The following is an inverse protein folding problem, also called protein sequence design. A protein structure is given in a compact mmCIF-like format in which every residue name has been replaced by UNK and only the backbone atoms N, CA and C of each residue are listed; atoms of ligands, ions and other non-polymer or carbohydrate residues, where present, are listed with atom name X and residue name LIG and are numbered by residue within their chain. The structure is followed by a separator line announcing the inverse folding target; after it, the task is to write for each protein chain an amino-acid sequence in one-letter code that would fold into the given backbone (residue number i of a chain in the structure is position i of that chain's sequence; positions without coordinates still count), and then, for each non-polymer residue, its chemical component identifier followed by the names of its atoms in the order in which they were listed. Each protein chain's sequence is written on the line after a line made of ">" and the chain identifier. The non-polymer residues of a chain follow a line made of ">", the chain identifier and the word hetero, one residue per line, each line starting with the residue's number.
data_IF_127183996861
#
_entry.id   IF_127183996861
#
_cell.length_a   1.000
_cell.length_b   1.000
_cell.length_c   1.000
_cell.angle_alpha   90.00
_cell.angle_beta   90.00
_cell.angle_gamma   90.00
#
_symmetry.space_group_name_H-M   'P 1'
#
loop_
_entity.id
_entity.type
_entity.pdbx_description
1 polymer ?
#
# COMPACT_ATOMS: atom_id res chain seq x y z
N UNK A 1 44.01 -39.85 -43.47
CA UNK A 1 44.56 -39.76 -44.95
C UNK A 1 44.17 -38.29 -45.33
N UNK A 2 45.28 -37.67 -45.68
CA UNK A 2 46.64 -37.63 -45.15
C UNK A 2 46.92 -35.39 -45.27
N UNK A 3 47.63 -35.03 -44.28
CA UNK A 3 48.94 -35.16 -44.11
C UNK A 3 49.39 -34.40 -45.13
N UNK A 4 49.85 -33.33 -45.21
CA UNK A 4 51.24 -32.73 -45.49
C UNK A 4 51.27 -31.05 -44.90
N UNK A 5 51.65 -30.37 -44.13
CA UNK A 5 53.51 -30.08 -43.60
C UNK A 5 54.55 -28.79 -44.53
N UNK A 6 54.31 -28.36 -43.64
CA UNK A 6 56.53 -27.08 -43.61
C UNK A 6 56.16 -25.82 -43.44
N UNK A 7 57.05 -25.01 -42.84
CA UNK A 7 57.92 -25.32 -42.37
C UNK A 7 58.19 -24.05 -41.60
N UNK A 8 58.36 -24.06 -40.02
CA UNK A 8 59.48 -23.25 -39.48
C UNK A 8 60.41 -22.21 -39.88
N UNK A 9 60.31 -21.38 -39.12
CA UNK A 9 61.65 -20.52 -39.23
C UNK A 9 61.14 -19.13 -37.99
N UNK A 10 62.02 -20.04 -36.17
CA UNK A 10 62.24 -18.95 -35.22
C UNK A 10 63.25 -18.11 -35.43
N UNK A 11 63.51 -16.68 -34.86
CA UNK A 11 64.36 -15.33 -34.95
C UNK A 11 64.30 -14.95 -33.45
N UNK A 12 64.81 -14.48 -32.38
CA UNK A 12 65.41 -13.47 -31.63
C UNK A 12 64.05 -12.81 -30.82
N UNK A 13 64.31 -13.42 -29.61
CA UNK A 13 64.58 -13.03 -28.13
C UNK A 13 65.74 -11.81 -28.15
N UNK A 14 65.32 -10.75 -27.89
CA UNK A 14 65.99 -9.72 -27.31
C UNK A 14 65.72 -8.37 -27.42
N UNK A 15 65.64 -7.91 -26.01
CA UNK A 15 66.09 -6.82 -25.46
C UNK A 15 65.05 -5.72 -24.34
N UNK A 16 65.35 -5.83 -23.49
CA UNK A 16 65.02 -5.69 -21.52
C UNK A 16 64.41 -4.10 -21.39
N UNK A 17 63.40 -4.24 -20.46
CA UNK A 17 63.34 -3.73 -19.25
C UNK A 17 61.74 -3.69 -18.88
N UNK A 18 61.74 -3.71 -17.41
CA UNK A 18 60.31 -3.42 -17.22
C UNK A 18 60.09 -2.07 -16.70
N UNK A 19 58.83 -1.50 -17.35
CA UNK A 19 59.20 -0.23 -16.76
C UNK A 19 57.64 -0.23 -15.50
N UNK A 20 58.54 0.29 -14.60
CA UNK A 20 57.63 0.76 -13.17
C UNK A 20 56.52 1.61 -13.44
N UNK A 21 55.00 0.75 -13.88
CA UNK A 21 53.80 1.71 -14.12
C UNK A 21 53.20 1.97 -12.41
N UNK A 22 53.96 3.16 -12.19
CA UNK A 22 53.16 3.99 -11.14
C UNK A 22 51.43 3.97 -11.72
N UNK A 23 50.83 2.96 -11.07
CA UNK A 23 49.68 3.47 -10.93
C UNK A 23 48.86 4.71 -9.92
N UNK A 24 48.18 5.70 -10.56
CA UNK A 24 47.24 6.59 -9.94
C UNK A 24 45.73 5.90 -9.66
N UNK A 25 45.44 6.09 -8.63
CA UNK A 25 44.38 6.45 -8.24
C UNK A 25 42.97 6.39 -8.82
N UNK A 26 42.82 5.48 -9.63
CA UNK A 26 41.62 5.22 -10.37
C UNK A 26 40.69 4.28 -9.67
N UNK A 27 40.56 3.61 -8.90
CA UNK A 27 40.09 2.80 -8.29
C UNK A 27 38.72 3.36 -7.13
N UNK A 28 39.22 4.36 -6.70
CA UNK A 28 37.91 4.84 -5.45
C UNK A 28 37.49 5.97 -6.80
N UNK A 29 37.82 6.52 -7.61
CA UNK A 29 36.60 7.28 -8.72
C UNK A 29 35.56 6.68 -9.02
N UNK A 30 36.25 5.24 -10.28
CA UNK A 30 35.47 4.37 -10.73
C UNK A 30 34.64 3.89 -9.78
N UNK A 31 34.98 3.58 -8.30
CA UNK A 31 34.19 2.87 -7.47
C UNK A 31 32.84 3.53 -6.84
N UNK A 32 33.69 4.38 -6.76
CA UNK A 32 32.12 6.04 -6.55
C UNK A 32 30.92 6.45 -7.51
N UNK A 33 31.84 6.22 -8.52
CA UNK A 33 30.65 6.48 -9.80
C UNK A 33 29.99 5.45 -9.88
N UNK A 34 30.39 3.79 -10.15
CA UNK A 34 29.42 2.91 -10.06
C UNK A 34 28.33 2.63 -8.87
N UNK A 35 28.92 2.90 -7.55
CA UNK A 35 28.28 2.92 -6.33
C UNK A 35 26.56 4.25 -6.40
N UNK A 36 27.34 5.64 -6.69
CA UNK A 36 26.58 6.03 -6.95
C UNK A 36 25.30 5.58 -8.34
N UNK A 37 25.57 5.35 -9.33
CA UNK A 37 24.51 4.76 -10.10
C UNK A 37 23.80 3.56 -10.03
N UNK A 38 24.44 2.88 -8.99
CA UNK A 38 23.44 2.08 -8.50
C UNK A 38 22.45 2.42 -7.50
N UNK A 39 22.90 3.73 -6.75
CA UNK A 39 22.00 4.69 -5.57
C UNK A 39 20.68 5.09 -6.36
N UNK A 40 21.53 5.86 -7.56
CA UNK A 40 20.48 6.29 -8.37
C UNK A 40 19.33 5.58 -8.99
N UNK A 41 19.91 4.40 -9.24
CA UNK A 41 18.81 3.43 -9.97
C UNK A 41 17.83 2.82 -9.06
N UNK A 42 18.46 2.72 -7.84
CA UNK A 42 17.55 2.03 -6.42
C UNK A 42 16.50 3.02 -5.87
N UNK A 43 16.87 4.20 -6.62
CA UNK A 43 15.76 5.63 -5.77
C UNK A 43 15.02 5.46 -7.02
N UNK A 44 15.40 5.04 -7.78
CA UNK A 44 15.04 5.26 -9.58
C UNK A 44 14.61 6.51 -9.46
N UNK A 45 15.29 7.73 -9.92
CA UNK A 45 15.68 8.84 -10.54
C UNK A 45 15.50 8.95 -11.94
N UNK A 46 15.51 8.02 -12.86
CA UNK A 46 15.24 7.94 -13.87
C UNK A 46 13.83 7.38 -14.57
N UNK A 47 12.75 7.66 -13.42
CA UNK A 47 11.57 8.05 -13.45
C UNK A 47 11.17 8.80 -13.77
N UNK A 48 11.65 10.08 -13.38
CA UNK A 48 11.04 11.32 -13.25
C UNK A 48 10.82 11.69 -15.27
N UNK A 49 12.23 11.02 -16.02
CA UNK A 49 11.85 11.26 -17.49
C UNK A 49 10.90 10.48 -18.43
N UNK A 50 10.06 9.30 -17.02
CA UNK A 50 9.24 8.53 -18.00
C UNK A 50 7.83 9.03 -18.19
N UNK A 51 7.32 8.96 -19.32
CA UNK A 51 6.30 9.74 -19.92
C UNK A 51 5.48 8.69 -19.11
N UNK A 52 5.36 7.37 -19.08
CA UNK A 52 4.57 6.84 -18.54
C UNK A 52 4.59 6.74 -17.07
N UNK A 53 5.56 6.93 -16.00
CA UNK A 53 5.26 6.98 -15.11
C UNK A 53 4.60 8.87 -14.64
N UNK A 54 4.50 9.87 -15.54
CA UNK A 54 3.79 10.93 -15.22
C UNK A 54 2.14 10.72 -15.54
N UNK A 55 2.18 9.79 -16.74
CA UNK A 55 0.23 9.55 -16.84
C UNK A 55 -0.06 8.51 -15.90
N UNK A 56 0.97 8.01 -14.84
CA UNK A 56 0.51 6.60 -13.88
C UNK A 56 -0.23 7.54 -12.61
N UNK A 57 0.83 8.77 -12.54
CA UNK A 57 0.69 10.12 -11.66
C UNK A 57 -0.64 11.28 -12.08
N UNK A 58 -0.48 11.41 -13.12
CA UNK A 58 -1.96 11.81 -13.63
C UNK A 58 -2.95 10.74 -12.93
N UNK A 59 -3.38 9.27 -13.85
CA UNK A 59 -4.39 8.61 -13.31
C UNK A 59 -4.50 8.57 -11.66
N UNK A 60 -3.32 8.42 -10.91
CA UNK A 60 -3.47 8.93 -9.52
C UNK A 60 -4.49 10.00 -9.01
N UNK A 61 -3.74 11.13 -9.74
CA UNK A 61 -4.49 12.24 -9.18
C UNK A 61 -5.69 12.45 -9.16
N UNK A 62 -6.06 11.95 -10.70
CA UNK A 62 -7.84 11.69 -11.24
C UNK A 62 -8.55 10.89 -10.64
N UNK A 63 -8.14 9.82 -10.28
CA UNK A 63 -8.95 8.56 -9.74
C UNK A 63 -9.23 9.06 -8.40
N UNK A 64 -7.97 9.41 -7.54
CA UNK A 64 -7.74 10.06 -6.16
C UNK A 64 -9.08 10.99 -5.81
N UNK A 65 -8.60 12.17 -6.57
CA UNK A 65 -9.98 13.06 -6.76
C UNK A 65 -11.50 12.46 -7.05
N UNK A 66 -11.62 11.73 -7.94
CA UNK A 66 -13.04 11.29 -8.17
C UNK A 66 -13.36 10.25 -7.13
N UNK A 67 -12.29 9.59 -6.83
CA UNK A 67 -12.48 8.57 -5.55
C UNK A 67 -13.09 9.38 -3.96
N UNK A 68 -12.43 10.56 -3.53
CA UNK A 68 -12.53 11.34 -2.83
C UNK A 68 -13.48 11.80 -3.09
N UNK A 69 -14.51 12.71 -3.79
CA UNK A 69 -15.73 13.08 -4.23
C UNK A 69 -16.82 11.96 -3.90
N UNK A 70 -16.61 11.11 -4.70
CA UNK A 70 -17.66 9.82 -4.74
C UNK A 70 -18.14 9.61 -3.24
N UNK A 71 -16.92 8.87 -2.60
CA UNK A 71 -16.55 8.03 -1.40
C UNK A 71 -17.36 8.85 -0.26
N UNK A 72 -16.87 10.70 0.08
CA UNK A 72 -16.85 11.46 1.01
C UNK A 72 -18.90 11.88 0.55
N UNK A 73 -19.28 12.28 -0.40
CA UNK A 73 -20.37 12.03 -0.61
C UNK A 73 -21.74 11.28 -0.67
N UNK A 74 -21.45 9.96 -0.85
CA UNK A 74 -21.61 8.48 -0.42
C UNK A 74 -21.90 8.41 0.93
N UNK A 75 -21.11 8.59 1.86
CA UNK A 75 -20.81 8.40 3.02
C UNK A 75 -21.67 9.52 3.83
N UNK A 76 -21.82 10.98 3.18
CA UNK A 76 -22.22 11.90 4.02
C UNK A 76 -24.07 11.94 3.45
N UNK A 77 -24.48 11.07 2.09
CA UNK A 77 -25.53 10.70 1.95
C UNK A 77 -26.01 9.35 2.86
N UNK A 78 -25.36 8.40 3.11
CA UNK A 78 -26.16 7.66 4.36
C UNK A 78 -26.30 8.41 5.52
N UNK A 79 -25.47 9.44 6.51
CA UNK A 79 -25.51 10.29 7.53
C UNK A 79 -26.97 10.65 7.26
N UNK A 80 -27.15 11.55 6.23
CA UNK A 80 -28.39 11.94 5.81
C UNK A 80 -29.26 11.08 5.93
N UNK A 81 -28.93 10.25 5.40
CA UNK A 81 -30.56 9.32 4.60
C UNK A 81 -31.16 8.74 6.21
N UNK A 82 -32.67 9.16 6.12
CA UNK A 82 -33.92 8.96 7.37
C UNK A 82 -33.99 7.25 8.07
N UNK A 83 -32.88 6.90 7.29
CA UNK A 83 -33.02 5.08 7.96
C UNK A 83 -32.32 5.13 9.15
N UNK A 84 -32.75 3.91 9.91
CA UNK A 84 -33.15 3.42 11.34
C UNK A 84 -31.36 3.51 12.01
N UNK A 85 -30.18 2.76 10.81
CA UNK A 85 -29.26 2.34 11.24
C UNK A 85 -28.25 3.50 10.29
N UNK A 86 -28.30 4.43 9.90
CA UNK A 86 -27.26 4.94 8.34
C UNK A 86 -25.68 4.45 8.52
N UNK A 87 -25.24 3.98 9.94
CA UNK A 87 -23.73 3.72 9.89
C UNK A 87 -23.56 2.43 9.75
N UNK A 88 -24.86 1.51 9.33
CA UNK A 88 -23.94 0.21 8.80
C UNK A 88 -24.17 0.08 7.11
N UNK A 89 -24.88 1.56 6.70
CA UNK A 89 -24.75 1.79 4.93
C UNK A 89 -23.48 1.76 4.40
N UNK A 90 -22.87 2.93 5.60
CA UNK A 90 -21.22 3.48 5.14
C UNK A 90 -20.57 2.61 5.43
N UNK A 91 -20.44 1.39 5.79
CA UNK A 91 -19.15 0.30 5.00
C UNK A 91 -19.30 -0.36 3.92
N UNK A 92 -20.83 -0.54 3.40
CA UNK A 92 -20.82 -0.95 1.99
C UNK A 92 -21.05 -0.03 1.06
N UNK A 93 -20.90 1.27 1.26
CA UNK A 93 -20.76 2.42 0.49
C UNK A 93 -19.02 2.71 -0.05
N UNK A 94 -18.59 2.49 1.29
CA UNK A 94 -17.00 2.71 1.50
C UNK A 94 -16.59 1.22 0.24
N UNK A 95 -16.71 0.06 0.46
CA UNK A 95 -16.84 -1.26 -0.24
C UNK A 95 -16.89 -1.11 -1.50
N UNK A 96 -18.58 -0.50 -2.20
CA UNK A 96 -18.66 -0.74 -3.39
C UNK A 96 -18.00 0.36 -4.09
N UNK A 97 -17.60 1.53 -3.80
CA UNK A 97 -16.44 2.35 -3.90
C UNK A 97 -15.77 2.39 -4.52
N UNK A 98 -15.12 1.46 -3.28
CA UNK A 98 -13.57 0.93 -3.49
C UNK A 98 -12.99 0.20 -4.64
N UNK A 99 -14.53 -0.59 -4.69
CA UNK A 99 -13.71 -2.09 -5.82
C UNK A 99 -14.07 -1.12 -7.07
N UNK A 100 -14.93 -0.56 -7.56
CA UNK A 100 -15.36 0.12 -8.81
C UNK A 100 -13.82 0.83 -9.12
N UNK A 101 -13.47 1.48 -8.29
CA UNK A 101 -12.30 2.00 -8.48
C UNK A 101 -11.18 1.64 -8.69
N UNK A 102 -11.08 0.91 -7.55
CA UNK A 102 -9.52 -0.12 -7.96
C UNK A 102 -9.64 -1.61 -8.92
N UNK A 103 -10.98 -1.94 -9.63
CA UNK A 103 -10.61 -2.52 -11.00
C UNK A 103 -10.23 -1.67 -12.19
N UNK A 104 -10.98 -0.53 -11.96
CA UNK A 104 -10.62 0.43 -13.21
C UNK A 104 -9.15 1.02 -13.24
N UNK A 105 -8.35 1.05 -11.90
CA UNK A 105 -7.57 1.83 -11.55
C UNK A 105 -6.31 0.93 -11.49
N UNK A 106 -6.19 -0.09 -10.97
CA UNK A 106 -4.95 -1.31 -11.18
C UNK A 106 -4.52 -1.27 -12.06
N UNK A 107 -5.06 -1.73 -13.39
CA UNK A 107 -4.05 -2.31 -14.51
C UNK A 107 -3.59 -0.59 -15.29
N UNK A 108 -4.02 0.63 -14.64
CA UNK A 108 -3.57 1.61 -15.07
C UNK A 108 -2.38 2.55 -14.69
N UNK A 109 -2.28 2.50 -12.79
CA UNK A 109 -1.29 3.38 -12.55
C UNK A 109 -1.18 1.78 -10.91
N UNK A 110 -1.21 1.21 -11.09
CA UNK A 110 -1.65 -0.10 -9.62
C UNK A 110 -2.85 0.51 -8.56
N UNK A 111 -3.53 1.41 -8.58
CA UNK A 111 -4.53 1.97 -8.63
C UNK A 111 -4.44 2.04 -6.83
N UNK A 112 -3.08 2.91 -6.41
CA UNK A 112 -3.01 2.66 -5.02
C UNK A 112 -4.06 3.80 -4.36
N UNK A 113 -4.29 4.78 -5.21
CA UNK A 113 -5.36 6.02 -4.81
C UNK A 113 -5.06 6.74 -3.29
N UNK A 114 -4.24 6.31 -2.28
CA UNK A 114 -3.76 6.08 -1.08
C UNK A 114 -2.20 6.06 -1.15
N UNK A 115 -1.76 7.30 0.17
CA UNK A 115 0.11 7.60 0.31
C UNK A 115 0.32 5.63 0.95
N UNK A 116 -0.69 6.05 1.98
CA UNK A 116 -0.25 3.76 2.40
C UNK A 116 -0.55 3.04 1.71
N UNK A 117 -1.08 3.03 1.06
CA UNK A 117 -1.04 1.89 -0.14
C UNK A 117 0.59 2.36 -1.37
N UNK A 118 0.78 3.17 -1.42
CA UNK A 118 1.80 3.91 -2.52
C UNK A 118 3.34 3.35 -1.72
N UNK A 119 3.23 3.28 0.30
CA UNK A 119 3.89 3.44 1.29
C UNK A 119 4.38 1.88 1.05
N UNK A 120 3.72 1.14 1.51
CA UNK A 120 3.82 0.02 1.57
C UNK A 120 4.19 -0.30 0.54
N UNK A 121 3.69 -0.41 -1.03
CA UNK A 121 4.38 -1.11 -1.91
C UNK A 121 5.70 -0.60 -2.55
N UNK A 122 5.84 0.66 -2.33
CA UNK A 122 7.60 0.80 -1.92
C UNK A 122 8.83 0.26 -0.97
N UNK A 123 8.30 -0.18 0.34
CA UNK A 123 8.66 -1.35 1.34
C UNK A 123 8.42 -2.29 0.67
N UNK A 124 7.84 -2.59 -0.02
CA UNK A 124 7.66 -3.86 -0.72
C UNK A 124 8.81 -4.06 -1.99
N UNK A 125 8.95 -2.96 -2.54
CA UNK A 125 10.01 -2.67 -3.79
C UNK A 125 9.13 -2.87 -4.80
N UNK A 126 7.58 -2.84 -4.75
CA UNK A 126 6.76 -3.23 -6.07
C UNK A 126 7.00 -1.57 -6.62
N UNK A 127 6.98 -0.65 -6.00
CA UNK A 127 7.09 0.98 -6.57
C UNK A 127 8.38 1.39 -6.25
N UNK A 128 9.11 2.03 -7.28
CA UNK A 128 10.65 2.82 -7.02
C UNK A 128 10.57 4.05 -6.04
N UNK A 129 11.22 4.38 -4.87
CA UNK A 129 11.09 5.52 -4.23
C UNK A 129 10.59 6.78 -5.18
N UNK A 130 10.95 7.09 -6.42
CA UNK A 130 10.59 8.60 -7.11
C UNK A 130 9.06 8.10 -7.36
N UNK A 131 8.90 7.01 -7.60
CA UNK A 131 7.54 6.99 -8.58
C UNK A 131 6.61 6.96 -6.92
N UNK A 132 7.12 6.40 -5.83
CA UNK A 132 6.14 6.61 -4.67
C UNK A 132 5.89 8.04 -4.02
N UNK A 133 7.04 8.88 -4.39
CA UNK A 133 6.64 9.97 -4.13
C UNK A 133 5.90 11.09 -4.92
N UNK A 134 5.97 10.40 -6.60
CA UNK A 134 4.84 11.25 -7.46
C UNK A 134 3.77 10.73 -7.04
N UNK A 135 3.10 9.70 -6.69
CA UNK A 135 1.99 9.19 -6.56
C UNK A 135 1.53 9.85 -5.06
N UNK A 136 2.26 9.91 -4.22
CA UNK A 136 1.81 10.68 -2.83
C UNK A 136 1.35 11.89 -3.10
N UNK A 137 2.06 12.63 -3.98
CA UNK A 137 2.16 13.99 -4.24
C UNK A 137 1.02 14.39 -4.92
N UNK A 138 0.42 13.63 -5.99
CA UNK A 138 -0.43 13.16 -7.15
C UNK A 138 -1.94 13.36 -5.96
N UNK A 139 -1.69 12.28 -5.12
CA UNK A 139 -2.72 12.11 -4.37
C UNK A 139 -3.38 12.64 -3.59
N UNK A 140 -2.57 13.62 -2.81
CA UNK A 140 -2.32 14.74 -2.10
C UNK A 140 -3.62 16.16 -2.80
N UNK A 141 -2.54 15.75 -3.77
CA UNK A 141 -3.50 16.89 -4.85
C UNK A 141 -4.97 16.70 -4.83
N UNK A 142 -4.85 15.59 -5.81
CA UNK A 142 -6.53 14.87 -6.21
C UNK A 142 -7.28 14.99 -5.00
N UNK A 143 -7.24 14.59 -4.02
CA UNK A 143 -7.94 14.40 -2.63
C UNK A 143 -7.61 15.64 -2.59
N UNK A 144 -7.29 17.11 -2.74
CA UNK A 144 -7.72 18.43 -2.63
C UNK A 144 -8.87 19.20 -3.59
N UNK A 145 -8.71 18.33 -4.59
CA UNK A 145 -9.48 18.80 -6.03
C UNK A 145 -10.87 18.36 -5.41
N UNK A 146 -10.97 16.96 -4.75
CA UNK A 146 -12.15 16.26 -5.25
C UNK A 146 -12.91 16.79 -3.91
N UNK A 147 -12.48 17.28 -2.88
CA UNK A 147 -13.42 17.46 -1.58
C UNK A 147 -13.76 19.33 -2.03
N UNK A 148 -12.69 19.98 -2.84
CA UNK A 148 -13.00 21.55 -3.58
C UNK A 148 -14.10 21.53 -4.48
N UNK A 149 -14.42 20.33 -5.21
CA UNK A 149 -15.55 19.91 -6.19
C UNK A 149 -16.54 19.52 -5.15
N UNK A 150 -16.54 18.67 -4.17
CA UNK A 150 -17.66 18.38 -3.51
C UNK A 150 -18.05 19.90 -2.55
N UNK A 151 -17.06 20.64 -2.12
CA UNK A 151 -17.55 21.63 -1.33
C UNK A 151 -18.08 22.87 -1.86
N UNK A 152 -17.97 23.13 -3.55
CA UNK A 152 -19.21 23.84 -4.32
C UNK A 152 -19.98 23.51 -4.78
N UNK A 153 -20.24 21.89 -4.70
CA UNK A 153 -21.60 21.46 -4.91
C UNK A 153 -22.36 20.90 -3.97
N UNK A 154 -22.84 21.10 -2.69
CA UNK A 154 -22.91 20.67 -1.41
C UNK A 154 -23.60 22.09 -0.99
N UNK A 155 -24.60 21.94 -0.10
CA UNK A 155 -25.09 22.81 0.65
C UNK A 155 -24.18 23.42 1.28
N UNK A 156 -24.07 24.72 1.59
CA UNK A 156 -22.96 25.13 2.77
C UNK A 156 -23.49 24.66 4.22
N UNK A 157 -24.84 24.90 4.52
CA UNK A 157 -24.87 23.96 6.02
C UNK A 157 -24.46 22.94 6.45
N UNK A 158 -24.69 21.66 5.43
CA UNK A 158 -24.13 20.61 5.37
C UNK A 158 -22.86 20.09 5.27
N UNK A 159 -21.75 21.04 4.53
CA UNK A 159 -20.49 21.35 4.49
C UNK A 159 -19.87 21.46 5.74
N UNK A 160 -20.56 22.40 6.95
CA UNK A 160 -20.25 22.73 7.88
C UNK A 160 -20.49 21.96 8.91
N UNK A 161 -22.00 20.88 8.84
CA UNK A 161 -21.95 20.06 10.01
C UNK A 161 -21.62 18.92 9.66
N UNK A 162 -20.53 18.32 8.82
CA UNK A 162 -19.93 17.49 8.60
C UNK A 162 -18.46 17.51 8.71
N UNK A 163 -18.28 18.46 8.82
CA UNK A 163 -16.99 19.04 8.39
C UNK A 163 -15.99 18.84 7.15
N UNK A 164 -17.19 18.86 5.80
CA UNK A 164 -16.95 18.46 4.38
C UNK A 164 -16.26 16.97 4.47
N UNK A 165 -16.82 16.32 5.66
CA UNK A 165 -16.11 14.51 5.70
C UNK A 165 -15.08 14.45 6.37
N UNK A 166 -14.53 14.88 6.63
CA UNK A 166 -13.06 15.21 7.01
C UNK A 166 -12.64 14.61 8.26
N UNK A 167 -11.60 14.27 8.58
CA UNK A 167 -11.05 13.40 9.79
C UNK A 167 -11.17 14.37 10.94
N UNK A 168 -12.47 14.55 11.91
CA UNK A 168 -11.94 14.51 13.28
C UNK A 168 -11.73 14.03 14.16
N UNK A 169 -10.76 14.78 15.18
CA UNK A 169 -10.45 13.89 16.90
C UNK A 169 -10.93 15.30 17.61
N UNK A 170 -11.75 14.52 18.43
CA UNK A 170 -13.08 15.60 19.00
C UNK A 170 -11.90 16.65 20.01
N UNK A 171 -12.65 18.01 20.34
CA UNK A 171 -11.97 19.07 20.95
C UNK A 171 -11.17 18.88 21.75
N UNK A 172 -10.04 19.77 21.84
CA UNK A 172 -8.90 19.77 23.38
C UNK A 172 -9.81 20.59 24.09
N UNK A 173 -10.20 19.27 25.19
CA UNK A 173 -10.60 19.82 26.53
C UNK A 173 -12.41 19.05 26.42
N UNK A 174 -13.01 18.67 25.61
CA UNK A 174 -14.26 18.02 25.84
C UNK A 174 -13.96 16.56 26.34
N UNK A 175 -14.97 16.64 27.81
CA UNK A 175 -14.94 15.68 28.44
C UNK A 175 -14.84 14.25 27.75
N UNK A 176 -16.03 13.73 26.57
CA UNK A 176 -16.45 12.66 26.09
C UNK A 176 -15.61 12.37 24.65
N UNK A 177 -14.76 13.10 24.30
CA UNK A 177 -14.11 12.93 23.03
C UNK A 177 -12.89 12.11 23.15
N UNK A 178 -12.56 11.30 22.05
CA UNK A 178 -11.56 10.18 22.09
C UNK A 178 -10.17 11.34 22.08
N UNK A 179 -9.07 9.92 22.95
CA UNK A 179 -7.61 10.69 23.26
C UNK A 179 -7.13 10.57 21.50
N UNK A 180 -6.45 11.19 21.39
CA UNK A 180 -5.62 10.98 20.25
C UNK A 180 -4.63 10.00 20.26
N UNK A 181 -4.10 9.35 21.52
CA UNK A 181 -3.84 8.05 21.30
C UNK A 181 -4.47 7.00 21.23
N UNK A 182 -6.11 6.86 21.75
CA UNK A 182 -6.65 5.73 21.37
C UNK A 182 -6.99 5.89 20.05
N UNK A 183 -7.14 7.35 19.13
CA UNK A 183 -7.69 7.42 18.01
C UNK A 183 -6.03 6.93 16.99
N UNK A 184 -4.78 6.96 17.33
CA UNK A 184 -3.96 6.29 16.95
C UNK A 184 -3.69 4.86 16.68
N UNK A 185 -4.30 4.18 18.19
CA UNK A 185 -4.49 2.99 18.05
C UNK A 185 -5.34 2.49 17.07
N UNK A 186 -6.90 2.90 16.83
CA UNK A 186 -7.75 2.88 15.82
C UNK A 186 -7.07 2.85 14.93
N UNK A 187 -6.48 4.21 14.42
CA UNK A 187 -6.15 3.99 13.09
C UNK A 187 -4.85 2.96 12.49
N UNK A 188 -3.98 2.55 13.54
CA UNK A 188 -3.10 1.68 13.38
C UNK A 188 -3.96 0.29 13.28
N UNK A 189 -4.59 -0.27 13.74
CA UNK A 189 -5.32 -1.35 13.86
C UNK A 189 -6.34 -1.78 12.93
N UNK A 190 -6.95 -0.83 12.43
CA UNK A 190 -7.79 -0.49 10.77
C UNK A 190 -6.58 -0.78 9.81
N UNK A 191 -5.72 -0.12 10.18
CA UNK A 191 -4.84 -0.18 9.09
C UNK A 191 -4.14 -1.39 8.71
N UNK A 192 -3.80 -1.63 9.55
CA UNK A 192 -3.11 -3.18 9.79
C UNK A 192 -4.26 -4.03 9.27
N UNK A 193 -5.19 -4.22 9.48
CA UNK A 193 -5.91 -4.70 9.05
C UNK A 193 -6.56 -4.73 7.98
N UNK A 194 -6.91 -3.92 6.87
CA UNK A 194 -6.32 -3.73 5.68
C UNK A 194 -5.19 -4.04 4.94
N UNK A 195 -4.10 -3.65 5.10
CA UNK A 195 -2.93 -4.41 4.52
C UNK A 195 -3.13 -6.00 4.94
N UNK A 196 -3.30 -6.19 6.29
CA UNK A 196 -3.17 -7.95 6.22
C UNK A 196 -4.30 -8.64 5.23
N UNK A 197 -5.24 -8.19 5.93
CA UNK A 197 -6.35 -9.10 4.74
C UNK A 197 -6.30 -8.59 3.51
N UNK A 198 -6.25 -7.02 2.52
CA UNK A 198 -6.28 -6.70 1.31
C UNK A 198 -5.10 -7.31 0.79
N UNK A 199 -3.88 -6.44 1.27
CA UNK A 199 -2.38 -6.69 0.26
C UNK A 199 -1.61 -7.85 0.28
N UNK A 200 -2.38 -8.73 1.40
CA UNK A 200 -1.54 -9.88 1.72
C UNK A 200 -1.92 -10.74 0.33
N UNK A 201 -2.96 -10.88 -0.87
CA UNK A 201 -3.32 -11.28 -1.61
C UNK A 201 -2.36 -10.60 -2.91
N UNK A 202 -2.42 -9.04 -2.95
CA UNK A 202 -2.39 -8.57 -3.63
C UNK A 202 -0.80 -8.63 -4.05
N UNK A 203 0.34 -8.71 -3.17
CA UNK A 203 1.19 -8.50 -3.19
C UNK A 203 1.73 -10.41 -3.33
N UNK A 204 0.79 -11.45 -3.27
CA UNK A 204 1.35 -12.49 -3.36
C UNK A 204 1.02 -13.10 -4.96
N UNK A 205 1.86 -12.69 -5.70
CA UNK A 205 2.19 -12.89 -7.36
C UNK A 205 1.76 -14.22 -7.77
N UNK A 206 1.32 -15.15 -7.16
CA UNK A 206 0.78 -16.65 -7.17
C UNK A 206 -0.45 -16.84 -7.10
N UNK A 207 -0.84 -16.29 -5.68
CA UNK A 207 -2.60 -15.85 -5.55
C UNK A 207 -3.13 -15.00 -6.67
N UNK A 208 -2.56 -13.89 -6.81
CA UNK A 208 -3.34 -12.98 -7.58
C UNK A 208 -3.47 -13.32 -9.05
N UNK A 209 -2.40 -13.95 -9.64
CA UNK A 209 -2.95 -14.80 -10.47
C UNK A 209 -4.06 -16.02 -10.97
N UNK A 210 -3.96 -16.25 -9.72
CA UNK A 210 -4.88 -18.24 -9.72
C UNK A 210 -6.41 -17.04 -9.13
N UNK A 211 -6.54 -16.15 -8.53
CA UNK A 211 -7.78 -15.34 -8.09
C UNK A 211 -8.05 -14.47 -9.01
N UNK A 212 -7.38 -13.73 -9.96
CA UNK A 212 -7.36 -12.93 -11.01
C UNK A 212 -7.51 -11.58 -9.98
N UNK A 213 -7.88 -10.40 -11.13
CA UNK A 213 -7.50 -8.75 -10.42
C UNK A 213 -8.80 -8.31 -10.01
N UNK A 214 -9.83 -8.60 -10.54
CA UNK A 214 -11.63 -8.47 -9.93
C UNK A 214 -11.58 -8.95 -8.75
N UNK A 215 -11.18 -10.49 -8.11
CA UNK A 215 -11.15 -11.12 -6.68
C UNK A 215 -10.19 -10.30 -6.17
N UNK A 216 -8.89 -10.04 -6.08
CA UNK A 216 -7.85 -9.69 -5.75
C UNK A 216 -8.67 -7.75 -5.10
N UNK A 217 -9.29 -6.79 -6.31
CA UNK A 217 -9.93 -5.56 -6.29
C UNK A 217 -11.13 -5.62 -4.69
N UNK A 218 -11.51 -7.09 -5.22
CA UNK A 218 -13.17 -7.50 -4.34
C UNK A 218 -12.68 -7.46 -2.49
N UNK A 219 -11.23 -8.25 -2.42
CA UNK A 219 -10.51 -8.43 -1.32
C UNK A 219 -9.73 -7.66 -0.42
N UNK A 220 -9.40 -6.42 -1.37
CA UNK A 220 -8.96 -5.15 -0.61
C UNK A 220 -10.40 -4.02 -0.65
N UNK A 221 -10.94 -3.81 -1.53
CA UNK A 221 -12.03 -3.12 -1.01
C UNK A 221 -13.66 -3.34 0.43
N UNK A 222 -13.31 -5.11 0.14
CA UNK A 222 -14.00 -5.35 1.79
C UNK A 222 -13.27 -5.16 2.74
N UNK A 223 -11.78 -5.13 3.00
CA UNK A 223 -11.15 -5.15 3.84
C UNK A 223 -11.16 -3.99 4.80
N UNK A 224 -11.22 -2.75 3.29
CA UNK A 224 -11.68 -1.11 3.60
C UNK A 224 -13.14 -1.12 4.26
N UNK A 225 -13.70 -1.90 3.36
CA UNK A 225 -15.58 -1.73 3.99
C UNK A 225 -15.75 -2.37 5.56
N UNK A 226 -14.46 -3.35 5.56
CA UNK A 226 -14.44 -3.98 7.25
C UNK A 226 -13.82 -3.23 8.37
N UNK A 227 -13.06 -2.52 8.07
CA UNK A 227 -11.98 -1.70 8.81
C UNK A 227 -13.05 -0.31 9.02
N UNK A 228 -13.75 0.09 8.10
CA UNK A 228 -14.47 1.04 8.31
C UNK A 228 -15.92 0.36 9.61
N UNK A 229 -16.33 -0.72 9.38
CA UNK A 229 -17.67 -1.20 10.17
C UNK A 229 -17.02 -1.41 11.57
N UNK A 230 -15.66 -1.70 11.73
CA UNK A 230 -15.11 -1.70 13.11
C UNK A 230 -15.03 -0.45 13.99
N UNK A 231 -14.26 0.47 12.61
CA UNK A 231 -14.24 1.44 13.38
C UNK A 231 -15.74 2.45 13.90
N UNK A 232 -16.15 2.35 13.07
CA UNK A 232 -17.69 3.18 13.39
C UNK A 232 -18.45 2.64 14.76
N UNK A 233 -18.74 1.74 13.88
CA UNK A 233 -19.63 0.62 14.63
C UNK A 233 -19.11 0.46 16.47
N UNK A 234 -17.75 -0.49 15.95
CA UNK A 234 -17.45 -1.04 17.56
C UNK A 234 -16.61 -0.34 17.92
N UNK A 235 -15.60 0.53 17.86
CA UNK A 235 -14.50 1.58 18.08
C UNK A 235 -15.22 3.20 18.21
N UNK A 236 -16.34 3.39 17.90
CA UNK A 236 -16.96 4.63 17.57
C UNK A 236 -16.88 4.77 18.73
N UNK A 237 -16.67 6.44 19.41
CA UNK A 237 -16.60 7.32 20.68
C UNK A 237 -17.15 8.47 19.84
N UNK A 238 -18.23 8.96 21.12
CA UNK A 238 -18.29 11.14 20.67
C UNK A 238 -17.08 11.50 20.27
N UNK A 239 -17.10 12.24 19.39
CA UNK A 239 -16.03 13.06 19.03
C UNK A 239 -15.21 12.48 17.94
N UNK A 240 -15.22 11.05 17.30
CA UNK A 240 -14.60 10.65 16.75
C UNK A 240 -14.91 10.73 14.98
N UNK A 241 -14.43 10.77 14.12
CA UNK A 241 -15.90 10.58 12.91
C UNK A 241 -15.64 9.15 12.22
N UNK A 242 -14.62 8.25 13.22
CA UNK A 242 -13.87 7.37 12.30
C UNK A 242 -12.55 7.18 11.80
N UNK A 243 -12.67 6.19 11.11
CA UNK A 243 -10.78 5.59 11.14
C UNK A 243 -11.04 6.27 9.01
N UNK A 244 -9.59 7.32 9.14
CA UNK A 244 -9.59 7.79 7.58
C UNK A 244 -8.89 7.01 6.47
N UNK A 245 -7.63 6.18 7.39
CA UNK A 245 -6.82 5.06 6.23
C UNK A 245 -5.94 5.49 5.51
N UNK A 246 -6.42 6.70 5.30
CA UNK A 246 -5.50 7.26 4.01
C UNK A 246 -5.24 8.91 4.34
N UNK A 247 -3.92 9.28 4.76
CA UNK A 247 -3.61 10.17 5.12
C UNK A 247 -4.23 11.85 3.84
N UNK A 248 -4.01 11.12 2.55
CA UNK A 248 -4.65 12.07 1.31
C UNK A 248 -5.80 12.48 1.92
N UNK A 249 -6.52 11.08 2.10
CA UNK A 249 -8.16 11.70 2.38
C UNK A 249 -8.81 12.82 3.75
N UNK A 250 -7.99 12.66 4.76
CA UNK A 250 -7.84 13.38 5.65
C UNK A 250 -7.29 14.82 5.40
N UNK A 251 -6.60 14.96 4.90
CA UNK A 251 -5.55 16.49 4.49
C UNK A 251 -6.23 17.18 3.33
N UNK A 252 -6.78 16.70 2.79
CA UNK A 252 -8.19 17.16 1.66
C UNK A 252 -8.97 18.14 2.33
N UNK A 253 -9.81 18.00 3.45
CA UNK A 253 -10.95 18.64 3.74
C UNK A 253 -10.15 19.25 4.98
N UNK A 254 -8.70 19.13 5.68
CA UNK A 254 -8.44 19.68 6.88
C UNK A 254 -7.86 20.99 6.15
N UNK A 255 -7.29 21.22 4.71
CA UNK A 255 -6.72 22.35 4.08
C UNK A 255 -7.82 23.36 3.96
N UNK A 256 -8.97 22.53 3.35
CA UNK A 256 -10.57 23.67 3.00
C UNK A 256 -11.08 23.98 3.74
N UNK A 257 -11.06 23.18 5.10
CA UNK A 257 -11.93 23.32 5.79
C UNK A 257 -11.53 23.42 7.02
N UNK A 258 -10.29 23.72 7.32
CA UNK A 258 -9.36 24.21 8.49
C UNK A 258 -10.00 23.82 10.12
N UNK A 259 -10.35 24.61 11.25
CA UNK A 259 -10.73 23.79 12.68
C UNK A 259 -9.56 23.10 13.03
N UNK A 260 -11.19 22.34 13.73
CA UNK A 260 -10.89 21.10 14.18
C UNK A 260 -10.17 19.97 13.86
N UNK A 261 -10.44 19.93 12.25
CA UNK A 261 -9.52 18.85 11.69
C UNK A 261 -8.03 18.87 11.47
N UNK A 262 -7.17 19.94 12.10
CA UNK A 262 -5.76 19.97 12.08
C UNK A 262 -5.70 19.27 13.54
N UNK A 263 -6.52 19.66 14.87
CA UNK A 263 -6.50 18.89 16.04
C UNK A 263 -6.17 17.69 16.29
N UNK A 264 -4.82 17.16 16.38
CA UNK A 264 -4.34 15.63 16.41
C UNK A 264 -4.41 14.92 14.38
N UNK A 265 -4.36 15.79 13.73
CA UNK A 265 -3.96 15.50 12.25
C UNK A 265 -3.19 14.88 12.09
N UNK A 266 -2.05 14.49 12.84
CA UNK A 266 -0.49 13.55 12.57
C UNK A 266 -0.89 12.22 12.71
N UNK A 267 -2.40 12.13 13.73
CA UNK A 267 -2.34 10.37 14.00
C UNK A 267 -2.78 9.97 12.20
N UNK A 268 -3.72 10.61 11.44
CA UNK A 268 -3.80 10.12 10.60
C UNK A 268 -2.87 9.63 9.45
N UNK A 269 -1.63 10.48 9.83
CA UNK A 269 -0.53 10.13 9.00
C UNK A 269 0.33 8.75 9.57
N UNK A 270 0.84 9.20 11.16
CA UNK A 270 1.85 8.55 11.76
C UNK A 270 1.24 6.80 11.89
N UNK A 271 0.06 6.92 12.24
CA UNK A 271 -0.73 5.35 12.71
C UNK A 271 -0.90 4.64 11.14
N UNK A 272 -1.38 5.04 10.25
CA UNK A 272 -1.35 4.22 9.04
C UNK A 272 0.54 3.93 8.25
N UNK A 273 1.23 4.33 8.62
CA UNK A 273 2.28 4.29 8.46
C UNK A 273 3.40 3.66 8.94
N UNK A 274 3.10 3.60 10.53
CA UNK A 274 3.43 2.25 11.65
C UNK A 274 2.94 1.28 11.18
N UNK A 275 1.53 0.92 10.70
CA UNK A 275 0.78 0.15 10.42
C UNK A 275 1.43 -1.05 9.09
N UNK A 276 2.17 -0.01 8.38
CA UNK A 276 2.71 -0.24 7.47
C UNK A 276 4.13 -1.14 7.30
N UNK A 277 4.91 -0.39 8.38
CA UNK A 277 5.71 -1.04 8.63
C UNK A 277 6.07 -2.34 9.58
N UNK A 278 5.13 -2.45 10.36
CA UNK A 278 4.56 -3.35 11.31
C UNK A 278 4.41 -4.64 10.00
N UNK A 279 3.51 -4.25 9.28
CA UNK A 279 2.74 -5.60 8.19
C UNK A 279 4.28 -6.00 7.21
N UNK A 280 4.80 -4.81 6.94
CA UNK A 280 6.13 -5.23 6.62
C UNK A 280 6.73 -6.51 7.35
N UNK A 281 7.26 -6.02 7.75
CA UNK A 281 8.04 -6.88 8.64
C UNK A 281 7.22 -8.54 8.88
N UNK A 282 6.04 -8.71 9.39
CA UNK A 282 5.03 -9.82 9.44
C UNK A 282 4.78 -10.67 8.37
N UNK A 283 4.53 -9.53 6.97
CA UNK A 283 4.69 -9.97 5.55
C UNK A 283 5.63 -11.20 4.60
N UNK A 284 7.29 -10.53 5.88
CA UNK A 284 8.59 -11.17 5.40
C UNK A 284 8.61 -12.27 6.25
N UNK A 285 8.10 -12.56 7.50
CA UNK A 285 7.76 -13.70 7.82
C UNK A 285 6.92 -14.93 7.56
N UNK A 286 5.48 -14.10 7.00
CA UNK A 286 5.17 -15.06 6.55
C UNK A 286 5.30 -16.16 5.64
N UNK A 287 4.82 -17.98 5.77
CA UNK A 287 5.30 -18.85 5.02
C UNK A 287 4.68 -18.41 3.38
N UNK A 288 5.29 -18.77 2.65
CA UNK A 288 5.62 -18.90 1.21
C UNK A 288 4.97 -19.59 0.50
N UNK A 289 5.02 -21.25 1.21
CA UNK A 289 4.19 -21.92 0.46
C UNK A 289 2.72 -22.24 1.20
N UNK A 290 2.49 -22.86 0.03
CA UNK A 290 0.83 -23.21 0.56
C UNK A 290 0.22 -24.07 1.68
N UNK A 291 -0.58 -24.13 2.71
CA UNK A 291 -0.52 -24.92 3.36
C UNK A 291 -0.89 -26.25 2.68
N UNK A 292 0.01 -27.59 2.70
CA UNK A 292 0.23 -28.61 1.96
C UNK A 292 -1.06 -29.33 3.15
N UNK A 293 -2.65 -29.57 2.90
CA UNK A 293 -2.93 -30.69 3.38
C UNK A 293 -2.33 -31.92 3.35
N UNK A 294 -2.31 -32.61 4.49
CA UNK A 294 -1.63 -33.93 4.58
C UNK A 294 -3.43 -34.48 4.82
N UNK A 295 -3.09 -35.38 3.24
CA UNK A 295 -4.52 -36.58 3.41
C UNK A 295 -4.83 -37.31 3.92
N UNK A 296 -5.70 -37.27 4.84
CA UNK A 296 -6.22 -38.63 5.69
C UNK A 296 -5.03 -39.69 6.43
N UNK A 297 -3.41 -39.03 6.20
CA UNK A 297 -2.80 -40.12 7.53
C UNK A 297 -2.81 -40.17 8.54
N UNK A 298 -3.16 -38.52 9.14
CA UNK A 298 -2.86 -38.21 10.41
C UNK A 298 -4.87 -37.72 10.65
N UNK A 299 -5.36 -38.60 9.34
CA UNK A 299 -7.17 -38.44 10.21
C UNK A 299 -7.26 -39.37 11.87
N UNK A 300 -7.40 -38.40 12.55
CA UNK A 300 -8.23 -38.96 13.88
C UNK A 300 -8.73 -40.10 14.18
N UNK A 301 -9.69 -40.28 13.37
CA UNK A 301 -10.09 -41.80 13.23
C UNK A 301 -9.67 -42.88 12.99
N UNK A 302 -9.10 -42.87 11.43
CA UNK A 302 -7.63 -43.17 11.37
C UNK A 302 -7.30 -44.11 12.05
N UNK A 303 -6.57 -43.05 12.78
CA UNK A 303 -5.38 -43.53 13.76
C UNK A 303 -6.13 -44.21 14.85
N UNK A 304 -7.68 -43.91 15.02
CA UNK A 304 -7.65 -44.08 16.34
C UNK A 304 -8.49 -45.78 16.19
N UNK A 305 -8.93 -45.86 14.90
CA UNK A 305 -9.69 -47.52 14.57
C UNK A 305 -8.43 -48.16 14.05
N UNK A 306 -6.73 -47.83 13.92
CA UNK A 306 -6.12 -48.50 13.21
C UNK A 306 -5.59 -49.62 14.30
N UNK A 307 -5.31 -50.70 13.77
CA UNK A 307 -5.53 -52.12 14.84
C UNK A 307 -3.82 -51.52 15.83
N UNK A 308 -3.74 -51.74 16.64
CA UNK A 308 -1.97 -51.65 17.68
C UNK A 308 -1.58 -52.59 16.92
N UNK A 309 -0.50 -52.25 16.01
CA UNK A 309 0.64 -53.32 15.18
C UNK A 309 0.60 -52.67 14.40
N UNK A 310 0.01 -52.18 13.42
CA UNK A 310 0.68 -51.50 12.12
C UNK A 310 0.71 -49.82 11.84
N UNK A 311 1.95 -50.02 12.07
CA UNK A 311 2.84 -48.24 12.12
C UNK A 311 3.26 -48.78 10.59
N UNK A 312 3.19 -48.12 9.43
CA UNK A 312 3.71 -47.96 8.15
C UNK A 312 4.90 -47.00 8.49
N UNK A 313 6.09 -48.83 7.89
CA UNK A 313 7.56 -48.77 7.82
C UNK A 313 7.73 -47.14 6.48
N UNK A 314 7.61 -46.11 7.09
CA UNK A 314 8.36 -45.03 5.91
C UNK A 314 8.75 -43.62 6.36
N UNK A 315 8.67 -43.74 7.46
CA UNK A 315 8.96 -41.98 8.09
C UNK A 315 11.00 -42.15 8.42
N UNK A 316 11.55 -41.78 7.49
CA UNK A 316 13.02 -41.49 8.11
C UNK A 316 12.86 -40.09 7.47
#
# INVERSE_FOLDING_TARGET
>A
MDSTNSQVVDIDEQFSRPVRRREPMAGDFVRKKSSETKFLLSIGAHEFYAIETWKAAMTELTATAALLFTLTSSIIACLESKEVNPKLLIPFAVFVVAFLFLIVTVPLSGGHMNPVFTFIAALKGVVTLSRALLYVLAQCIGSILGFYILKCVMEPKLADSYALGGCAIGEKGEINGIKQQDALLVEFACTFLVLFIGLTIAFDKKRCKELGVPMVCLVVAASLGLAVFVSINVTGRAGYAGVGLSPARCLGPALLQGGSLWNGHWVFWLGPFLACIIYYSVSVNLPKKSFDWVDGEYDILKLALAPCGTIPNGVV
#
